data_IF_102059088083
#
_entry.id   IF_102059088083
#
_cell.length_a   1.000
_cell.length_b   1.000
_cell.length_c   1.000
_cell.angle_alpha   90.00
_cell.angle_beta   90.00
_cell.angle_gamma   90.00
#
_symmetry.space_group_name_H-M   'P 1'
#
loop_
_entity.id
_entity.type
_entity.pdbx_description
1 polymer ?
#
# COMPACT_ATOMS: atom_id res chain seq x y z
N UNK A 1 -4.71 5.98 -13.24
CA UNK A 1 -3.39 6.87 -12.82
C UNK A 1 -2.89 5.46 -12.77
N UNK A 2 -1.48 5.73 -13.07
CA UNK A 2 -0.74 4.39 -13.12
C UNK A 2 1.01 5.08 -11.67
N UNK A 3 1.02 4.17 -11.02
CA UNK A 3 2.30 4.41 -9.89
C UNK A 3 3.40 3.58 -10.30
N UNK A 4 4.36 4.18 -10.03
CA UNK A 4 5.57 3.07 -9.80
C UNK A 4 6.45 3.66 -8.98
N UNK A 5 7.15 2.28 -8.33
CA UNK A 5 8.42 3.01 -7.59
C UNK A 5 9.40 1.72 -7.07
N UNK A 6 10.22 2.14 -6.61
CA UNK A 6 11.10 0.53 -6.03
C UNK A 6 12.11 1.39 -5.01
N UNK A 7 12.27 0.32 -3.70
CA UNK A 7 13.17 0.53 -2.18
C UNK A 7 13.73 -0.56 -2.94
N UNK A 8 15.27 0.09 -2.13
CA UNK A 8 16.68 -1.17 -1.80
C UNK A 8 16.24 -1.54 -0.41
N UNK A 9 15.93 -2.46 0.44
CA UNK A 9 15.58 -2.50 1.49
C UNK A 9 17.08 -3.59 1.75
N UNK A 10 17.80 -3.67 3.10
CA UNK A 10 19.05 -3.75 3.92
C UNK A 10 18.50 -5.27 4.67
N UNK A 11 17.84 -6.34 3.62
CA UNK A 11 17.09 -7.83 4.54
C UNK A 11 17.25 -8.09 3.43
N UNK A 12 17.45 -9.59 3.76
CA UNK A 12 16.79 -11.02 2.74
C UNK A 12 15.46 -10.81 2.11
N UNK A 13 15.31 -11.42 0.84
CA UNK A 13 13.58 -11.40 -0.07
C UNK A 13 13.03 -11.83 1.51
N UNK A 14 13.68 -13.26 2.08
CA UNK A 14 12.52 -13.91 2.53
C UNK A 14 11.77 -12.66 3.86
N UNK A 15 13.01 -12.38 4.39
CA UNK A 15 12.28 -11.05 5.52
C UNK A 15 11.78 -10.13 5.00
N UNK A 16 11.88 -9.43 3.94
CA UNK A 16 10.58 -8.88 3.28
C UNK A 16 9.64 -8.99 3.02
N UNK A 17 9.36 -10.23 2.55
CA UNK A 17 8.20 -11.11 1.91
C UNK A 17 7.35 -11.22 3.46
N UNK A 18 7.67 -11.48 4.44
CA UNK A 18 7.63 -11.77 6.02
C UNK A 18 6.88 -10.59 6.10
N UNK A 19 7.62 -8.96 6.68
CA UNK A 19 6.73 -8.80 6.54
C UNK A 19 6.06 -7.48 6.01
N UNK A 20 5.92 -8.06 4.60
CA UNK A 20 5.06 -7.24 3.82
C UNK A 20 3.22 -8.25 3.63
N UNK A 21 3.60 -8.92 4.45
CA UNK A 21 2.71 -10.12 4.68
C UNK A 21 2.01 -10.02 6.26
N UNK A 22 2.42 -9.48 7.09
CA UNK A 22 2.42 -8.91 8.28
C UNK A 22 1.49 -8.22 9.11
N UNK A 23 0.44 -8.47 9.65
CA UNK A 23 -0.61 -7.10 9.58
C UNK A 23 -0.53 -6.27 10.69
N UNK A 24 0.66 -6.55 11.43
CA UNK A 24 1.28 -5.50 12.82
C UNK A 24 2.25 -4.57 11.71
N UNK A 25 3.08 -5.07 11.02
CA UNK A 25 3.80 -4.38 10.03
C UNK A 25 3.11 -3.36 9.09
N UNK A 26 2.03 -3.67 8.35
CA UNK A 26 0.99 -3.01 7.49
C UNK A 26 0.47 -1.91 8.25
N UNK A 27 0.15 -2.15 9.41
CA UNK A 27 -0.54 -1.42 10.25
C UNK A 27 0.11 0.04 10.56
N UNK A 28 1.51 -0.60 10.96
CA UNK A 28 2.24 0.76 11.59
C UNK A 28 2.77 1.27 10.26
N UNK A 29 3.16 0.94 9.11
CA UNK A 29 3.11 1.61 7.97
C UNK A 29 2.58 2.39 7.30
N UNK A 30 1.29 1.75 6.99
CA UNK A 30 0.31 2.95 6.17
C UNK A 30 -0.01 3.67 6.81
N UNK A 31 0.03 4.83 6.14
CA UNK A 31 -0.31 6.64 6.98
C UNK A 31 -1.76 6.32 7.43
N UNK A 32 -1.68 7.13 8.85
CA UNK A 32 -3.20 7.06 8.87
C UNK A 32 -4.07 6.04 9.30
N UNK A 33 -3.45 4.75 9.30
CA UNK A 33 -3.90 3.42 9.83
C UNK A 33 -4.30 3.48 11.48
N UNK A 34 -5.86 3.12 11.62
CA UNK A 34 -5.58 3.27 13.17
C UNK A 34 -6.09 1.68 12.98
N UNK A 35 -6.84 1.20 12.29
CA UNK A 35 -7.47 -0.86 12.39
C UNK A 35 -6.87 -0.98 11.01
N UNK A 36 -6.23 -2.68 11.44
CA UNK A 36 -5.91 -3.31 10.42
C UNK A 36 -6.10 -4.73 11.10
N UNK A 37 -7.00 -5.96 10.38
CA UNK A 37 -7.47 -7.18 10.59
C UNK A 37 -6.98 -7.70 9.42
N UNK A 38 -6.94 -9.25 9.55
CA UNK A 38 -6.92 -10.54 8.52
C UNK A 38 -5.41 -10.69 8.46
N UNK A 39 -5.61 -11.72 7.17
CA UNK A 39 -4.13 -12.36 6.78
C UNK A 39 -4.29 -12.63 5.14
N UNK A 40 -2.77 -12.94 4.81
CA UNK A 40 -2.60 -12.90 3.32
C UNK A 40 -3.72 -14.10 2.36
N UNK A 41 -3.95 -14.87 3.40
CA UNK A 41 -5.15 -16.07 3.06
C UNK A 41 -5.98 -15.23 2.45
N UNK A 42 -6.85 -14.84 3.80
CA UNK A 42 -8.38 -14.04 4.06
C UNK A 42 -8.29 -12.77 3.41
N UNK A 43 -7.65 -12.35 3.38
CA UNK A 43 -7.60 -10.98 3.03
C UNK A 43 -7.32 -10.28 3.37
N UNK A 44 -7.02 -8.83 3.88
CA UNK A 44 -6.82 -7.37 4.69
C UNK A 44 -8.24 -6.55 5.22
N UNK A 45 -8.48 -6.14 6.44
CA UNK A 45 -9.25 -5.00 6.16
C UNK A 45 -8.83 -3.96 7.09
N UNK A 46 -9.13 -2.58 6.64
CA UNK A 46 -8.45 -1.36 7.16
C UNK A 46 -9.17 -0.19 7.30
N UNK A 47 -8.80 0.59 8.80
CA UNK A 47 -9.35 1.73 8.74
C UNK A 47 -8.15 3.03 8.51
N UNK A 48 -8.42 3.41 7.94
CA UNK A 48 -7.41 4.81 7.50
C UNK A 48 -8.33 6.14 7.48
N UNK A 49 -7.45 6.80 7.75
CA UNK A 49 -7.72 8.31 7.89
C UNK A 49 -6.91 8.76 6.92
N UNK A 50 -7.61 9.94 6.47
CA UNK A 50 -6.78 10.58 5.38
C UNK A 50 -7.22 11.72 5.11
N UNK A 51 -6.20 13.37 4.77
CA UNK A 51 -6.69 13.88 4.08
C UNK A 51 -6.09 14.37 2.93
N UNK A 52 -7.14 14.77 1.79
CA UNK A 52 -6.66 14.81 0.32
C UNK A 52 -6.83 16.11 0.57
N UNK A 53 -6.33 16.98 0.21
CA UNK A 53 -6.59 18.45 -0.13
C UNK A 53 -7.68 18.95 0.60
N UNK A 54 -8.88 19.60 0.17
CA UNK A 54 -9.59 19.56 1.47
C UNK A 54 -11.04 18.39 1.82
N UNK A 55 -10.04 18.11 1.93
CA UNK A 55 -11.31 16.37 1.60
C UNK A 55 -10.90 15.87 3.19
N UNK A 56 -11.22 15.29 4.08
CA UNK A 56 -11.11 14.87 5.11
C UNK A 56 -11.70 13.67 5.48
N UNK A 57 -11.51 12.62 5.53
CA UNK A 57 -12.12 11.28 5.61
C UNK A 57 -11.41 9.66 6.12
N UNK A 58 -12.48 9.12 6.92
CA UNK A 58 -12.12 7.71 7.02
C UNK A 58 -12.83 7.29 6.15
N UNK A 59 -11.57 5.96 5.92
CA UNK A 59 -11.86 5.10 4.21
C UNK A 59 -11.85 4.03 5.32
N UNK A 60 -12.60 2.97 4.54
CA UNK A 60 -12.84 1.26 5.42
C UNK A 60 -12.45 0.90 3.91
N UNK A 61 -11.17 0.21 4.25
CA UNK A 61 -10.96 -1.05 3.09
C UNK A 61 -10.48 -2.20 2.98
N UNK A 62 -11.00 -2.84 2.11
CA UNK A 62 -10.67 -4.80 1.96
C UNK A 62 -9.60 -4.59 0.81
N UNK A 63 -8.56 -5.67 1.07
CA UNK A 63 -7.48 -5.76 0.13
C UNK A 63 -7.43 -7.40 0.20
N UNK A 64 -7.17 -7.85 -1.41
CA UNK A 64 -7.21 -9.26 -1.13
C UNK A 64 -5.64 -9.55 -1.95
N UNK A 65 -4.97 -10.86 -2.33
CA UNK A 65 -3.89 -11.10 -2.36
C UNK A 65 -4.61 -12.27 -3.29
N UNK A 66 -3.47 -12.31 -4.86
CA UNK A 66 -3.52 -13.09 -6.22
C UNK A 66 -2.05 -13.43 -6.34
N UNK A 67 -1.95 -14.47 -7.12
CA UNK A 67 -1.38 -14.82 -7.96
C UNK A 67 0.18 -14.57 -7.06
N UNK A 68 0.22 -15.39 -5.68
CA UNK A 68 1.02 -15.67 -4.87
C UNK A 68 2.34 -16.16 -4.92
N UNK A 69 3.86 -16.00 -5.69
CA UNK A 69 4.55 -16.56 -5.35
C UNK A 69 5.67 -16.27 -4.79
N UNK A 70 5.59 -16.84 -3.66
CA UNK A 70 6.44 -16.56 -2.78
C UNK A 70 7.84 -17.01 -2.76
N UNK A 71 9.00 -16.09 -2.42
CA UNK A 71 9.44 -14.87 -1.78
C UNK A 71 9.42 -14.12 -3.04
N UNK A 72 9.14 -13.99 -4.20
CA UNK A 72 9.01 -13.39 -5.42
C UNK A 72 8.12 -12.28 -5.81
N UNK A 73 6.82 -12.66 -5.46
CA UNK A 73 5.29 -11.87 -6.55
C UNK A 73 4.27 -11.99 -6.08
N UNK A 74 3.42 -10.96 -5.91
CA UNK A 74 2.11 -10.95 -5.66
C UNK A 74 1.59 -9.96 -6.30
N UNK A 75 0.21 -10.37 -6.37
CA UNK A 75 -0.51 -9.04 -6.70
C UNK A 75 -1.49 -8.64 -5.84
N UNK A 76 -1.99 -7.28 -5.19
CA UNK A 76 -2.60 -6.94 -4.42
C UNK A 76 -3.77 -6.29 -4.73
N UNK A 77 -5.03 -6.72 -4.86
CA UNK A 77 -6.25 -5.32 -5.01
C UNK A 77 -6.91 -5.12 -3.90
N UNK A 78 -7.53 -3.95 -4.46
CA UNK A 78 -8.38 -3.11 -3.12
C UNK A 78 -9.09 -1.90 -3.09
N UNK A 79 -10.14 -1.92 -2.23
CA UNK A 79 -11.20 -0.60 -2.90
C UNK A 79 -11.24 -0.04 -0.79
N UNK A 80 -11.29 1.38 -0.98
CA UNK A 80 -11.42 2.00 0.32
C UNK A 80 -12.87 2.69 0.15
N UNK A 81 -13.55 2.63 0.95
CA UNK A 81 -14.54 3.46 1.15
C UNK A 81 -14.82 5.21 2.24
N UNK A 82 -15.26 5.65 1.68
CA UNK A 82 -14.74 7.14 2.53
C UNK A 82 -16.52 7.86 2.66
N UNK A 83 -17.99 6.56 2.48
CA UNK A 83 -18.88 7.56 2.89
C UNK A 83 -18.83 8.92 1.39
N UNK A 84 -19.47 10.18 2.02
CA UNK A 84 -19.30 11.07 1.13
C UNK A 84 -17.88 11.53 0.44
N UNK A 85 -17.20 11.55 0.88
CA UNK A 85 -16.03 11.64 0.17
C UNK A 85 -15.57 10.56 -1.00
N UNK A 86 -16.82 9.26 -1.26
CA UNK A 86 -16.33 9.11 -1.99
C UNK A 86 -15.74 7.65 -1.86
N UNK A 87 -14.65 7.14 -2.90
CA UNK A 87 -14.04 6.01 -2.69
C UNK A 87 -12.64 5.92 -3.53
N UNK A 88 -12.24 4.80 -3.59
CA UNK A 88 -10.84 4.62 -4.12
C UNK A 88 -10.38 3.48 -4.38
N UNK A 89 -10.55 2.54 -5.68
CA UNK A 89 -9.95 1.41 -5.61
C UNK A 89 -8.40 1.18 -6.55
N UNK A 90 -8.14 0.19 -6.64
CA UNK A 90 -6.56 -0.27 -7.05
C UNK A 90 -6.31 -1.37 -7.41
N UNK A 91 -5.26 -1.47 -8.01
CA UNK A 91 -4.25 -2.79 -7.34
C UNK A 91 -2.76 -2.65 -7.87
N UNK A 92 -2.13 -3.50 -7.15
CA UNK A 92 -0.84 -3.38 -7.79
C UNK A 92 0.46 -5.22 -7.86
N UNK A 93 1.19 -4.73 -8.60
CA UNK A 93 1.80 -5.54 -8.80
C UNK A 93 3.17 -5.71 -7.84
N UNK A 94 3.72 -6.67 -7.06
CA UNK A 94 4.42 -6.45 -6.38
C UNK A 94 5.70 -7.46 -6.52
N UNK A 95 7.34 -7.29 -6.74
CA UNK A 95 8.03 -7.94 -6.98
C UNK A 95 9.15 -7.65 -6.14
N UNK A 96 9.99 -9.05 -5.77
CA UNK A 96 11.08 -9.03 -4.89
C UNK A 96 12.25 -9.36 -5.55
N UNK A 97 13.18 -8.54 -5.73
CA UNK A 97 14.65 -9.41 -6.61
C UNK A 97 15.76 -9.39 -5.48
N UNK A 98 16.72 -10.13 -5.34
CA UNK A 98 17.61 -9.92 -4.90
C UNK A 98 19.11 -9.50 -5.65
N UNK A 99 19.12 -8.49 -4.73
CA UNK A 99 20.32 -7.89 -4.84
C UNK A 99 21.81 -7.61 -3.71
N UNK A 100 22.89 -7.45 -4.39
CA UNK A 100 24.16 -7.54 -3.69
C UNK A 100 23.80 -6.98 -2.16
N UNK A 101 23.46 -6.33 -1.77
CA UNK A 101 23.32 -5.76 -0.18
C UNK A 101 21.77 -5.89 0.32
N UNK A 102 20.89 -6.41 -0.69
CA UNK A 102 19.83 -7.04 0.05
C UNK A 102 18.53 -7.37 -0.73
N UNK A 103 17.43 -6.46 -0.60
CA UNK A 103 16.41 -6.63 -1.65
C UNK A 103 15.66 -5.49 -2.16
N UNK A 104 15.56 -5.56 -3.45
CA UNK A 104 14.90 -4.51 -4.12
C UNK A 104 13.50 -5.04 -4.34
N UNK A 105 12.68 -3.92 -4.18
CA UNK A 105 11.13 -4.30 -4.00
C UNK A 105 10.31 -3.13 -5.09
N UNK A 106 9.91 -3.67 -5.89
CA UNK A 106 9.64 -3.04 -7.17
C UNK A 106 7.61 -3.18 -6.84
N UNK A 107 7.13 -1.82 -7.76
CA UNK A 107 5.72 -1.97 -7.82
C UNK A 107 5.24 -0.81 -8.80
N UNK A 108 4.21 -1.98 -9.28
CA UNK A 108 3.35 -0.99 -10.35
C UNK A 108 1.95 -1.03 -9.99
N UNK A 109 1.31 0.09 -9.73
CA UNK A 109 0.21 0.35 -9.48
C UNK A 109 -0.98 1.18 -9.96
N UNK A 110 -2.16 0.87 -10.24
CA UNK A 110 -3.29 1.53 -11.20
C UNK A 110 -4.19 1.78 -9.71
N UNK A 111 -5.03 3.01 -9.63
CA UNK A 111 -5.51 3.49 -9.16
C UNK A 111 -6.67 4.63 -9.77
N UNK A 112 -7.85 4.22 -9.02
CA UNK A 112 -9.29 4.89 -9.53
C UNK A 112 -9.89 5.16 -8.05
N UNK A 113 -10.45 6.39 -8.44
CA UNK A 113 -11.42 7.46 -7.65
C UNK A 113 -12.50 7.85 -8.12
N UNK A 114 -13.49 7.66 -7.19
CA UNK A 114 -15.06 8.35 -7.57
C UNK A 114 -15.60 9.20 -6.26
N UNK A 115 -16.72 9.89 -6.50
CA UNK A 115 -16.92 10.73 -5.52
C UNK A 115 -16.67 12.35 -5.64
N UNK A 116 -16.50 12.55 -4.39
CA UNK A 116 -15.60 13.84 -4.08
C UNK A 116 -14.18 14.09 -4.69
N UNK A 117 -13.47 12.57 -3.95
CA UNK A 117 -12.01 12.62 -4.36
C UNK A 117 -11.99 12.91 -6.03
N UNK A 118 -12.97 11.98 -6.68
CA UNK A 118 -12.89 12.43 -8.02
C UNK A 118 -12.73 14.26 -8.63
N UNK A 119 -13.53 14.82 -8.42
CA UNK A 119 -13.60 16.15 -8.59
C UNK A 119 -12.57 17.20 -7.81
N UNK A 120 -11.59 16.27 -7.23
CA UNK A 120 -10.15 17.00 -6.66
C UNK A 120 -9.18 17.45 -7.85
N UNK A 121 -9.76 16.59 -9.30
CA UNK A 121 -9.10 16.38 -10.14
C UNK A 121 -7.79 15.48 -10.44
N UNK A 122 -7.47 15.31 -10.96
CA UNK A 122 -6.31 14.09 -11.27
C UNK A 122 -4.82 14.42 -10.94
N UNK A 123 -4.03 15.43 -10.93
CA UNK A 123 -3.04 16.17 -10.46
C UNK A 123 -3.29 16.44 -8.73
N UNK A 124 -3.79 16.46 -8.32
CA UNK A 124 -4.66 16.73 -6.72
C UNK A 124 -4.34 14.84 -6.20
N UNK A 125 -5.15 14.20 -7.03
CA UNK A 125 -5.60 12.40 -6.56
C UNK A 125 -3.53 11.85 -6.67
N UNK A 126 -3.14 12.20 -7.70
CA UNK A 126 -2.28 11.50 -7.93
C UNK A 126 -0.83 11.95 -7.36
N UNK A 127 -0.42 12.95 -7.05
CA UNK A 127 0.22 13.99 -5.77
C UNK A 127 -0.03 13.07 -4.57
N UNK A 128 -1.25 13.55 -4.04
CA UNK A 128 -1.99 12.41 -2.88
C UNK A 128 -1.41 11.05 -2.83
N UNK A 129 -1.62 9.98 -3.88
CA UNK A 129 -1.86 8.77 -3.66
C UNK A 129 0.11 8.81 -3.92
N UNK A 130 0.85 9.23 -4.82
CA UNK A 130 1.95 9.11 -4.68
C UNK A 130 2.64 9.68 -3.38
N UNK A 131 2.04 10.57 -2.93
CA UNK A 131 2.64 10.99 -1.09
C UNK A 131 2.54 9.58 -0.36
N UNK A 132 1.74 9.07 -0.58
CA UNK A 132 0.84 7.84 0.81
C UNK A 132 2.03 6.59 0.25
N UNK A 133 2.07 6.44 -0.98
CA UNK A 133 2.92 5.25 -1.19
C UNK A 133 4.22 5.17 -0.94
N UNK A 134 5.15 6.75 -0.93
CA UNK A 134 5.84 7.02 -0.92
C UNK A 134 6.35 7.37 0.98
N UNK A 135 5.55 7.16 1.82
CA UNK A 135 5.39 7.45 3.19
C UNK A 135 5.01 5.91 3.51
N UNK A 136 4.57 5.17 3.21
CA UNK A 136 4.62 3.47 3.01
C UNK A 136 5.87 2.95 3.17
N UNK A 137 6.14 3.14 1.95
CA UNK A 137 7.54 2.35 1.20
C UNK A 137 8.95 3.10 2.02
N UNK A 138 8.96 3.97 2.68
CA UNK A 138 10.25 5.05 3.96
C UNK A 138 9.98 4.04 4.67
N UNK A 139 8.51 3.88 5.82
CA UNK A 139 8.13 3.11 6.81
C UNK A 139 8.54 1.58 6.73
N UNK A 140 8.49 1.43 5.96
CA UNK A 140 8.60 0.16 5.92
C UNK A 140 9.95 -0.46 5.49
N UNK A 141 10.91 0.69 5.01
CA UNK A 141 12.36 0.14 4.65
C UNK A 141 12.36 0.72 6.30
N UNK A 142 12.39 1.18 6.71
CA UNK A 142 13.06 1.92 8.38
C UNK A 142 12.72 0.64 9.11
N UNK A 143 11.42 0.17 8.87
CA UNK A 143 10.41 -0.80 9.85
C UNK A 143 11.71 -2.15 9.98
N UNK A 144 11.59 -2.57 8.67
CA UNK A 144 12.38 -3.86 8.43
C UNK A 144 13.82 -3.63 8.83
N UNK A 145 14.54 -2.77 8.00
CA UNK A 145 16.32 -2.44 8.42
C UNK A 145 16.36 -2.59 9.68
N UNK A 146 15.27 -2.05 10.62
CA UNK A 146 15.84 -2.00 12.32
C UNK A 146 15.40 -3.15 12.92
N UNK A 147 15.04 -3.80 12.38
CA UNK A 147 14.69 -5.33 12.96
C UNK A 147 15.32 -6.67 12.78
#
# INVERSE_FOLDING_TARGET
MELTGNRTIKADRETVWKHLNDPETLKVCIPGCEELTGSPEDGFEAVVKQKIGPVRATFKGAVTLSDVNPPESYRIAGEGKGGVAGFAKGGANVTLTEVEDGTELAYVADVAVGGKLAQLGNRLVAGAARNMSDQFFDRFKDHVEAG
#
